data_IF_610586829615
#
_entry.id   IF_610586829615
#
_cell.length_a   1.000
_cell.length_b   1.000
_cell.length_c   1.000
_cell.angle_alpha   90.00
_cell.angle_beta   90.00
_cell.angle_gamma   90.00
#
_symmetry.space_group_name_H-M   'P 1'
#
loop_
_entity.id
_entity.type
_entity.pdbx_description
1 polymer ?
#
# COMPACT_ATOMS: atom_id res chain seq x y z
N UNK A 1 -64.28 -50.58 -20.68
CA UNK A 1 -62.71 -50.62 -19.66
C UNK A 1 -62.69 -48.79 -19.18
N UNK A 2 -62.77 -48.95 -18.06
CA UNK A 2 -63.44 -47.66 -17.38
C UNK A 2 -61.71 -47.11 -17.18
N UNK A 3 -61.04 -45.85 -17.41
CA UNK A 3 -60.29 -45.33 -17.29
C UNK A 3 -59.62 -44.94 -15.56
N UNK A 4 -59.14 -45.36 -15.25
CA UNK A 4 -58.43 -44.59 -14.29
C UNK A 4 -58.09 -43.60 -13.68
N UNK A 5 -59.22 -42.02 -13.18
CA UNK A 5 -59.00 -41.28 -12.54
C UNK A 5 -57.46 -41.44 -11.34
N UNK A 6 -56.64 -40.83 -12.02
CA UNK A 6 -55.30 -40.94 -10.96
C UNK A 6 -55.57 -39.57 -10.08
N UNK A 7 -55.40 -39.79 -8.72
CA UNK A 7 -55.76 -39.12 -7.41
C UNK A 7 -55.12 -37.82 -7.73
N UNK A 8 -55.54 -36.39 -7.43
CA UNK A 8 -55.40 -35.25 -7.17
C UNK A 8 -55.46 -34.97 -5.67
N UNK A 9 -54.96 -36.38 -4.71
CA UNK A 9 -55.38 -36.09 -3.02
C UNK A 9 -53.37 -36.05 -2.63
N UNK A 10 -52.25 -36.11 -3.47
CA UNK A 10 -51.32 -36.03 -3.50
C UNK A 10 -50.99 -34.52 -3.28
N UNK A 11 -51.30 -33.70 -3.80
CA UNK A 11 -51.09 -32.03 -3.91
C UNK A 11 -51.35 -31.51 -2.45
N UNK A 12 -53.25 -32.01 -2.49
CA UNK A 12 -53.63 -31.77 -0.89
C UNK A 12 -53.33 -31.91 0.28
N UNK A 13 -52.24 -33.02 0.01
CA UNK A 13 -51.82 -33.87 1.24
C UNK A 13 -50.14 -33.05 1.84
N UNK A 14 -49.60 -32.39 0.66
CA UNK A 14 -48.22 -31.74 0.44
C UNK A 14 -48.62 -30.35 1.08
N UNK A 15 -49.93 -29.82 0.51
CA UNK A 15 -50.33 -28.77 0.70
C UNK A 15 -50.46 -28.39 2.55
N UNK A 16 -50.98 -29.37 2.72
CA UNK A 16 -51.65 -29.79 4.13
C UNK A 16 -50.43 -29.63 5.21
N UNK A 17 -49.14 -30.59 4.52
CA UNK A 17 -48.00 -30.62 5.14
C UNK A 17 -47.00 -28.94 5.36
N UNK A 18 -46.80 -28.17 3.83
CA UNK A 18 -46.58 -27.28 4.21
C UNK A 18 -47.15 -25.96 4.85
N UNK A 19 -48.03 -26.22 5.39
CA UNK A 19 -49.16 -25.35 6.36
C UNK A 19 -48.35 -25.18 7.25
N UNK A 20 -48.45 -26.33 8.19
CA UNK A 20 -48.34 -26.93 9.31
C UNK A 20 -46.80 -26.99 9.52
N UNK A 21 -46.10 -27.47 8.42
CA UNK A 21 -44.36 -26.49 8.54
C UNK A 21 -44.32 -24.95 8.75
N UNK A 22 -45.07 -24.44 8.17
CA UNK A 22 -45.10 -22.99 8.44
C UNK A 22 -45.59 -22.33 9.74
N UNK A 23 -46.49 -23.02 10.23
CA UNK A 23 -47.37 -22.91 11.51
C UNK A 23 -46.15 -23.30 12.49
N UNK A 24 -45.63 -24.26 12.19
CA UNK A 24 -44.68 -24.63 13.51
C UNK A 24 -43.14 -23.29 13.50
N UNK A 25 -43.19 -22.89 12.35
CA UNK A 25 -42.04 -21.89 11.84
C UNK A 25 -42.38 -20.34 13.09
N UNK A 26 -43.74 -20.33 12.61
CA UNK A 26 -44.36 -18.95 12.99
C UNK A 26 -44.08 -18.99 14.35
N UNK A 27 -44.21 -20.03 15.02
CA UNK A 27 -44.51 -20.40 16.59
C UNK A 27 -42.90 -20.86 17.92
N UNK A 28 -42.22 -21.17 16.81
CA UNK A 28 -40.83 -21.67 16.62
C UNK A 28 -39.94 -20.39 17.60
N UNK A 29 -38.95 -20.52 19.07
CA UNK A 29 -38.44 -19.83 19.78
C UNK A 29 -37.19 -19.20 19.16
N UNK A 30 -36.55 -18.47 19.60
CA UNK A 30 -35.24 -17.89 18.75
C UNK A 30 -33.85 -19.17 18.69
N UNK A 31 -34.36 -19.55 19.99
CA UNK A 31 -33.10 -21.14 20.07
C UNK A 31 -33.32 -22.34 19.35
N UNK A 32 -34.85 -22.37 19.34
CA UNK A 32 -35.20 -23.24 18.22
C UNK A 32 -35.09 -22.97 16.60
N UNK A 33 -35.25 -22.04 16.21
CA UNK A 33 -34.73 -21.22 14.87
C UNK A 33 -33.41 -21.51 14.76
N UNK A 34 -32.57 -20.94 15.70
CA UNK A 34 -31.19 -20.61 15.71
C UNK A 34 -30.20 -22.22 15.17
N UNK A 35 -30.55 -22.98 16.32
CA UNK A 35 -30.56 -24.44 16.37
C UNK A 35 -30.99 -24.95 14.72
N UNK A 36 -32.15 -24.76 14.10
CA UNK A 36 -32.35 -25.33 13.07
C UNK A 36 -31.74 -24.80 12.05
N UNK A 37 -31.36 -23.27 11.95
CA UNK A 37 -30.57 -22.73 10.88
C UNK A 37 -29.16 -23.43 10.91
N UNK A 38 -28.68 -23.45 12.05
CA UNK A 38 -27.25 -24.44 12.28
C UNK A 38 -27.24 -25.47 11.68
N UNK A 39 -27.97 -26.43 12.09
CA UNK A 39 -28.40 -27.96 11.55
C UNK A 39 -28.09 -27.60 9.91
N UNK A 40 -28.81 -26.87 9.36
CA UNK A 40 -29.27 -26.42 7.92
C UNK A 40 -27.81 -25.79 7.37
N UNK A 41 -26.95 -24.81 8.59
CA UNK A 41 -25.74 -24.22 7.42
C UNK A 41 -24.97 -25.29 7.64
N UNK A 42 -24.91 -26.23 8.87
CA UNK A 42 -23.83 -27.10 9.07
C UNK A 42 -23.89 -28.04 7.83
N UNK A 43 -25.03 -29.10 7.56
CA UNK A 43 -25.64 -30.06 6.51
C UNK A 43 -24.68 -29.69 5.23
N UNK A 44 -25.39 -27.71 4.67
CA UNK A 44 -24.57 -27.25 3.62
C UNK A 44 -23.28 -27.28 3.82
N UNK A 45 -22.86 -27.06 5.05
CA UNK A 45 -21.12 -26.98 4.62
C UNK A 45 -20.65 -28.53 4.25
N UNK A 46 -21.03 -29.70 4.34
CA UNK A 46 -20.99 -30.43 4.90
C UNK A 46 -21.08 -31.02 3.09
N UNK A 47 -22.25 -30.51 2.87
CA UNK A 47 -22.55 -31.35 1.26
C UNK A 47 -21.48 -30.28 0.08
N UNK A 48 -20.58 -28.83 0.30
CA UNK A 48 -20.57 -27.72 -0.16
C UNK A 48 -18.79 -29.12 -0.18
N UNK A 49 -18.14 -29.96 1.37
CA UNK A 49 -16.99 -30.11 1.40
C UNK A 49 -17.00 -31.28 0.30
N UNK A 50 -17.91 -32.45 0.36
CA UNK A 50 -18.20 -33.47 -0.78
C UNK A 50 -18.35 -33.01 -2.17
N UNK A 51 -18.24 -31.78 -2.41
CA UNK A 51 -18.76 -31.75 -4.04
C UNK A 51 -17.35 -31.89 -5.07
N UNK A 52 -17.72 -32.65 -5.79
CA UNK A 52 -16.57 -32.91 -7.50
C UNK A 52 -16.18 -31.36 -7.79
N UNK A 53 -15.22 -31.16 -8.30
CA UNK A 53 -14.83 -29.58 -8.69
C UNK A 53 -15.79 -29.37 -10.02
N UNK A 54 -16.09 -30.21 -10.71
CA UNK A 54 -17.63 -30.32 -11.98
C UNK A 54 -18.84 -29.69 -11.17
N UNK A 55 -19.00 -30.48 -9.59
CA UNK A 55 -20.23 -29.89 -9.21
C UNK A 55 -19.53 -28.66 -8.89
N UNK A 56 -19.07 -27.82 -8.04
CA UNK A 56 -18.28 -27.02 -7.85
C UNK A 56 -18.72 -25.89 -8.95
N UNK A 57 -18.08 -26.08 -9.65
CA UNK A 57 -18.28 -25.36 -11.08
C UNK A 57 -19.69 -25.01 -11.58
N UNK A 58 -20.24 -25.92 -11.85
CA UNK A 58 -21.88 -26.35 -12.41
C UNK A 58 -22.84 -25.15 -11.44
N UNK A 59 -21.90 -25.22 -9.74
CA UNK A 59 -23.01 -24.81 -9.10
C UNK A 59 -22.89 -23.35 -9.01
N UNK A 60 -21.26 -22.78 -9.03
CA UNK A 60 -20.66 -21.86 -9.20
C UNK A 60 -21.06 -20.82 -10.35
N UNK A 61 -21.20 -21.61 -11.93
CA UNK A 61 -21.98 -20.84 -12.60
C UNK A 61 -23.72 -20.35 -12.91
N UNK A 62 -24.18 -21.38 -12.09
CA UNK A 62 -25.61 -20.89 -11.72
C UNK A 62 -25.78 -19.87 -10.79
N UNK A 63 -24.74 -19.87 -9.79
CA UNK A 63 -24.84 -18.57 -8.97
C UNK A 63 -24.49 -17.36 -9.56
N UNK A 64 -23.52 -17.10 -10.03
CA UNK A 64 -23.18 -16.45 -11.62
C UNK A 64 -24.12 -15.89 -11.91
N UNK A 65 -25.13 -16.67 -13.09
CA UNK A 65 -25.89 -16.30 -14.09
C UNK A 65 -27.01 -15.90 -13.19
N UNK A 66 -27.59 -16.06 -12.29
CA UNK A 66 -28.38 -15.76 -11.14
C UNK A 66 -28.27 -14.44 -10.84
N UNK A 67 -26.99 -14.27 -10.52
CA UNK A 67 -26.29 -12.90 -10.12
C UNK A 67 -26.42 -11.45 -11.25
N UNK A 68 -26.10 -12.27 -12.25
CA UNK A 68 -26.38 -11.14 -14.07
C UNK A 68 -27.62 -11.24 -13.77
N UNK A 69 -28.33 -11.95 -13.65
CA UNK A 69 -29.68 -11.43 -13.92
C UNK A 69 -30.49 -10.68 -13.21
N UNK A 70 -30.05 -10.64 -11.51
CA UNK A 70 -30.64 -9.68 -10.37
C UNK A 70 -30.15 -8.14 -10.74
N UNK A 71 -28.74 -8.39 -11.25
CA UNK A 71 -28.11 -7.06 -11.85
C UNK A 71 -28.83 -6.29 -12.89
N UNK A 72 -29.13 -7.14 -13.64
CA UNK A 72 -29.67 -6.50 -14.95
C UNK A 72 -31.28 -6.26 -14.58
N UNK A 73 -32.16 -6.92 -13.64
CA UNK A 73 -33.35 -6.21 -13.19
C UNK A 73 -33.70 -5.39 -12.13
N UNK A 74 -32.02 -4.95 -11.72
CA UNK A 74 -31.98 -3.89 -10.64
C UNK A 74 -32.56 -2.29 -11.05
N UNK A 75 -33.38 -2.00 -10.09
CA UNK A 75 -33.29 -0.17 -10.24
C UNK A 75 -32.29 0.38 -10.13
N UNK A 76 -32.17 1.94 -10.51
CA UNK A 76 -30.95 2.92 -10.02
C UNK A 76 -30.33 3.17 -8.35
N UNK A 77 -32.00 3.27 -8.11
CA UNK A 77 -31.66 2.95 -6.81
C UNK A 77 -31.07 2.03 -6.05
N UNK A 78 -31.01 0.85 -6.71
CA UNK A 78 -31.13 -0.67 -5.56
C UNK A 78 -29.23 -0.50 -6.06
N UNK A 79 -29.03 0.16 -7.62
CA UNK A 79 -27.47 -0.26 -7.88
C UNK A 79 -26.76 0.92 -7.09
N UNK A 80 -27.18 2.24 -6.71
CA UNK A 80 -26.36 3.08 -6.35
C UNK A 80 -26.32 2.82 -4.61
N UNK A 81 -27.13 2.14 -4.04
CA UNK A 81 -27.24 1.57 -2.63
C UNK A 81 -26.33 0.51 -2.77
N UNK A 82 -26.06 -0.65 -3.86
CA UNK A 82 -25.08 -1.65 -3.69
C UNK A 82 -24.05 -0.89 -3.73
N UNK A 83 -23.48 0.09 -4.63
CA UNK A 83 -22.27 0.55 -5.01
C UNK A 83 -21.77 1.49 -3.86
N UNK A 84 -22.46 1.68 -3.12
CA UNK A 84 -22.05 2.73 -2.20
C UNK A 84 -21.85 1.86 -0.79
N UNK A 85 -22.62 0.26 -0.78
CA UNK A 85 -22.08 -0.42 0.04
C UNK A 85 -20.84 -1.14 -0.17
N UNK A 86 -20.77 -1.16 -1.20
CA UNK A 86 -19.35 -1.78 -1.64
C UNK A 86 -18.22 -0.87 -1.19
N UNK A 87 -18.26 0.37 -1.60
CA UNK A 87 -17.39 1.53 -1.31
C UNK A 87 -16.91 1.04 0.06
N UNK A 88 -18.25 1.16 0.98
CA UNK A 88 -17.78 1.14 2.72
C UNK A 88 -17.45 0.42 3.03
N UNK A 89 -17.38 -0.93 2.38
CA UNK A 89 -16.72 -2.32 2.61
C UNK A 89 -15.17 -2.35 2.25
N UNK A 90 -14.74 -1.53 1.06
CA UNK A 90 -13.52 -0.94 0.29
C UNK A 90 -12.57 -0.05 1.21
N UNK A 91 -13.37 0.89 1.81
CA UNK A 91 -13.05 1.71 2.98
C UNK A 91 -12.69 0.92 4.19
N UNK A 92 -13.53 0.15 5.24
CA UNK A 92 -13.58 -0.37 5.93
C UNK A 92 -12.45 -1.44 5.99
N UNK A 93 -11.96 -2.00 4.97
CA UNK A 93 -10.58 -2.97 4.77
C UNK A 93 -9.50 -2.29 4.34
N UNK A 94 -8.88 -1.16 3.74
CA UNK A 94 -8.47 -0.32 4.30
C UNK A 94 -8.12 0.14 5.27
N UNK A 95 -8.86 0.38 6.25
CA UNK A 95 -8.72 1.03 7.70
C UNK A 95 -8.09 -0.43 8.21
N UNK A 96 -8.93 -1.46 8.22
CA UNK A 96 -8.60 -2.73 9.17
C UNK A 96 -6.89 -3.13 8.47
N UNK A 97 -6.49 -2.82 7.34
CA UNK A 97 -5.09 -3.34 7.14
C UNK A 97 -4.07 -2.36 7.86
N UNK A 98 -4.32 -1.05 7.87
CA UNK A 98 -3.42 0.17 8.09
C UNK A 98 -3.37 -0.02 9.15
N UNK A 99 -4.60 -0.22 10.55
CA UNK A 99 -4.37 -0.94 12.32
C UNK A 99 -3.95 -2.67 12.02
N UNK A 100 -3.86 -3.06 11.33
CA UNK A 100 -3.05 -3.93 11.51
C UNK A 100 -1.79 -3.77 11.39
N UNK A 101 -1.45 -3.21 10.46
CA UNK A 101 0.09 -2.50 9.95
C UNK A 101 0.89 -2.00 11.02
N UNK A 102 -0.02 -0.76 11.44
CA UNK A 102 0.55 -0.26 12.96
C UNK A 102 0.37 -0.66 14.30
N UNK A 103 -0.21 -1.96 13.80
CA UNK A 103 0.14 -3.18 15.32
C UNK A 103 1.36 -3.68 14.88
N UNK A 104 1.81 -4.33 13.60
CA UNK A 104 2.85 -4.76 13.73
C UNK A 104 3.77 -3.61 13.73
N UNK A 105 3.83 -2.61 13.09
CA UNK A 105 5.21 -1.45 13.64
C UNK A 105 5.11 -1.06 14.83
N UNK A 106 3.97 -0.69 15.43
CA UNK A 106 4.23 -0.68 17.18
C UNK A 106 4.79 -1.72 17.80
N UNK A 107 4.83 -3.16 17.42
CA UNK A 107 5.34 -4.12 18.04
C UNK A 107 6.91 -4.26 17.81
N UNK A 108 7.06 -3.75 16.62
CA UNK A 108 8.60 -3.76 16.17
C UNK A 108 9.29 -2.84 16.70
N UNK A 109 9.00 -1.81 16.63
CA UNK A 109 9.32 -0.36 17.62
C UNK A 109 9.58 -0.50 19.19
N UNK A 110 8.75 -1.52 19.51
CA UNK A 110 8.81 -1.53 21.04
C UNK A 110 9.82 -2.60 21.32
N UNK A 111 10.25 -4.19 20.26
CA UNK A 111 10.97 -4.67 20.41
C UNK A 111 12.68 -4.21 20.24
N UNK A 112 12.45 -2.75 19.02
CA UNK A 112 14.08 -2.72 18.77
C UNK A 112 14.32 -1.62 20.12
N UNK A 113 13.68 -1.18 20.63
CA UNK A 113 13.69 -0.17 22.01
C UNK A 113 13.96 -1.03 23.23
N UNK A 114 13.87 -2.27 23.24
CA UNK A 114 13.84 -3.01 24.06
C UNK A 114 15.53 -3.56 24.16
N UNK A 115 15.73 -3.75 23.14
CA UNK A 115 17.28 -4.68 22.87
C UNK A 115 17.81 -3.13 23.38
N UNK A 116 18.90 -2.98 24.52
CA UNK A 116 19.86 -2.61 24.85
C UNK A 116 20.78 -2.19 24.14
N UNK A 117 21.18 -0.96 23.46
CA UNK A 117 22.20 -0.45 22.47
C UNK A 117 23.11 -0.54 23.27
N UNK A 118 23.58 -1.94 23.53
CA UNK A 118 25.42 -1.63 23.86
C UNK A 118 25.75 -0.29 24.08
N UNK A 119 25.98 0.54 24.91
CA UNK A 119 26.49 1.77 24.66
C UNK A 119 28.01 1.26 23.38
N UNK A 120 28.11 2.24 22.16
CA UNK A 120 28.95 2.24 21.33
C UNK A 120 29.99 2.95 21.86
N UNK A 121 31.08 2.44 21.90
CA UNK A 121 32.16 3.69 22.13
C UNK A 121 32.38 4.18 21.18
N UNK A 122 32.35 5.43 21.43
CA UNK A 122 33.06 6.76 20.30
C UNK A 122 33.71 6.34 20.14
N UNK A 123 33.56 5.54 18.90
CA UNK A 123 34.42 5.37 17.93
C UNK A 123 35.58 6.83 17.43
N UNK A 124 35.95 7.79 17.60
CA UNK A 124 37.07 8.91 17.34
C UNK A 124 37.92 8.39 16.34
N UNK A 125 37.60 8.68 14.58
CA UNK A 125 38.53 8.92 13.67
C UNK A 125 39.94 9.86 14.08
N UNK A 126 39.79 10.31 15.16
CA UNK A 126 40.65 11.19 15.25
C UNK A 126 40.53 13.17 14.24
N UNK A 127 41.42 13.45 14.29
CA UNK A 127 41.96 14.67 13.67
C UNK A 127 41.71 14.48 11.94
N UNK A 128 40.98 15.38 11.26
CA UNK A 128 41.38 14.86 9.47
C UNK A 128 41.99 16.31 8.52
N UNK A 129 43.78 16.33 9.57
CA UNK A 129 44.44 16.92 9.39
C UNK A 129 45.70 16.31 7.86
N UNK A 130 45.19 14.83 7.44
CA UNK A 130 45.91 14.38 6.59
C UNK A 130 46.23 14.51 5.32
N UNK A 131 47.06 15.87 4.55
CA UNK A 131 46.89 16.48 3.54
C UNK A 131 47.42 15.30 2.00
N UNK A 132 46.97 14.99 1.12
CA UNK A 132 46.94 14.44 0.43
C UNK A 132 47.74 15.04 -1.02
N UNK A 133 49.22 14.74 -1.30
CA UNK A 133 49.77 15.77 -2.44
C UNK A 133 49.26 16.13 -3.52
N UNK A 134 48.78 15.12 -3.74
CA UNK A 134 48.30 15.37 -5.35
C UNK A 134 46.63 16.63 -5.57
N UNK A 135 45.93 16.32 -4.81
CA UNK A 135 44.74 17.52 -4.91
C UNK A 135 44.85 18.03 -3.66
N UNK A 136 45.24 18.59 -2.67
CA UNK A 136 45.65 19.18 -1.22
C UNK A 136 43.69 18.30 -0.63
N UNK A 137 43.24 17.46 -0.78
CA UNK A 137 41.84 17.17 0.06
C UNK A 137 42.92 16.57 1.30
N UNK A 138 42.06 16.83 2.72
CA UNK A 138 42.14 16.51 3.85
C UNK A 138 41.53 15.27 4.06
N UNK A 139 42.15 14.40 4.66
CA UNK A 139 42.13 13.11 4.96
C UNK A 139 41.80 12.08 6.35
N UNK A 140 41.24 11.56 6.71
CA UNK A 140 41.96 10.69 8.04
C UNK A 140 42.68 9.95 8.12
N UNK A 141 43.57 9.57 9.00
CA UNK A 141 44.74 8.53 9.06
C UNK A 141 44.56 7.52 8.46
N UNK A 142 43.19 7.28 8.93
CA UNK A 142 42.90 5.33 8.84
C UNK A 142 42.26 5.42 7.40
N UNK A 143 42.11 6.10 6.49
CA UNK A 143 41.94 5.89 5.17
C UNK A 143 42.76 5.53 4.48
N UNK A 144 44.30 5.52 4.37
CA UNK A 144 44.88 5.19 3.79
C UNK A 144 45.37 3.21 3.75
N UNK A 145 45.16 3.03 2.60
CA UNK A 145 45.95 1.73 2.69
C UNK A 145 46.80 1.50 3.18
N UNK A 146 46.90 -0.24 3.58
CA UNK A 146 48.27 -0.65 3.84
C UNK A 146 49.42 -0.34 2.99
N UNK A 147 49.65 0.49 1.72
CA UNK A 147 50.11 0.92 0.31
C UNK A 147 50.34 2.57 0.79
N UNK A 148 50.04 3.43 1.46
CA UNK A 148 49.75 4.33 2.31
C UNK A 148 48.85 5.63 1.23
N UNK A 149 48.23 4.88 0.31
CA UNK A 149 47.38 5.96 -0.66
C UNK A 149 45.92 5.42 -0.61
N UNK A 150 45.45 7.00 -0.54
CA UNK A 150 44.05 7.26 -0.24
C UNK A 150 43.16 6.49 -1.47
N UNK A 151 42.36 5.37 -1.54
CA UNK A 151 41.72 4.77 -2.75
C UNK A 151 40.39 5.43 -3.23
N UNK A 152 40.05 6.02 -2.36
CA UNK A 152 38.76 6.97 -2.77
C UNK A 152 39.13 8.41 -3.32
N UNK A 153 40.51 8.41 -2.89
CA UNK A 153 41.23 10.00 -4.12
C UNK A 153 41.35 9.82 -4.74
N UNK A 154 41.06 11.26 -5.87
CA UNK A 154 41.88 10.94 -6.82
C UNK A 154 41.86 10.03 -7.81
N UNK A 155 41.01 8.82 -8.35
CA UNK A 155 41.01 7.83 -8.82
C UNK A 155 42.69 7.45 -9.39
N UNK A 156 43.11 6.70 -7.88
CA UNK A 156 44.82 6.92 -7.87
C UNK A 156 45.45 7.54 -8.23
N UNK A 157 45.14 9.10 -8.66
CA UNK A 157 46.15 10.10 -8.56
C UNK A 157 45.79 11.15 -10.29
N UNK A 158 44.38 10.26 -10.95
CA UNK A 158 44.26 10.50 -12.03
C UNK A 158 43.57 12.09 -12.32
N UNK A 159 42.67 12.25 -11.36
CA UNK A 159 42.15 13.72 -11.24
C UNK A 159 43.00 15.07 -11.28
N UNK A 160 43.31 15.81 -11.77
CA UNK A 160 43.30 17.13 -12.12
C UNK A 160 41.81 17.93 -11.90
N UNK A 161 42.48 18.72 -10.46
CA UNK A 161 41.41 19.36 -10.43
C UNK A 161 41.30 20.77 -11.56
N UNK A 162 40.41 20.31 -12.09
CA UNK A 162 39.43 20.98 -12.74
C UNK A 162 38.60 21.67 -11.69
N UNK A 163 38.68 22.84 -11.17
CA UNK A 163 37.71 23.28 -10.18
C UNK A 163 36.71 23.09 -10.85
N UNK A 164 35.65 22.48 -10.20
CA UNK A 164 34.34 22.14 -10.56
C UNK A 164 33.75 23.75 -10.68
N UNK A 165 33.47 24.25 -11.81
CA UNK A 165 32.63 25.51 -11.07
C UNK A 165 31.30 25.37 -10.88
N UNK A 166 31.29 25.54 -9.07
CA UNK A 166 30.50 24.85 -8.42
C UNK A 166 29.58 26.10 -8.80
N UNK A 167 28.18 26.26 -9.27
CA UNK A 167 27.69 27.50 -9.46
C UNK A 167 27.45 28.38 -8.27
N UNK A 168 28.02 29.75 -8.77
CA UNK A 168 28.45 31.04 -7.19
C UNK A 168 26.98 31.12 -6.30
N UNK A 169 26.31 30.77 -7.14
CA UNK A 169 24.84 30.73 -6.42
C UNK A 169 24.72 29.42 -5.45
N UNK A 170 24.79 28.33 -5.66
CA UNK A 170 24.70 27.33 -4.57
C UNK A 170 25.40 27.33 -3.48
N UNK A 171 27.13 27.90 -3.86
CA UNK A 171 28.05 28.19 -2.85
C UNK A 171 27.28 29.01 -1.99
N UNK A 172 26.69 30.22 -1.87
CA UNK A 172 26.19 31.17 -1.40
C UNK A 172 24.85 30.42 -0.20
N UNK A 173 24.22 29.57 -0.72
CA UNK A 173 22.76 29.00 -0.29
C UNK A 173 23.59 27.79 0.72
N UNK A 174 24.56 26.73 0.59
CA UNK A 174 25.26 26.09 1.31
C UNK A 174 25.97 26.80 2.33
N UNK A 175 27.18 27.71 2.14
CA UNK A 175 27.94 28.35 3.08
C UNK A 175 27.35 29.44 4.23
N UNK A 176 26.18 29.51 3.84
CA UNK A 176 25.26 30.67 4.39
C UNK A 176 25.23 32.29 4.23
N UNK A 177 26.11 32.44 3.02
CA UNK A 177 25.95 33.89 2.82
C UNK A 177 24.96 34.22 1.56
N UNK A 178 24.12 33.32 1.72
CA UNK A 178 22.74 33.94 0.67
C UNK A 178 21.78 33.74 1.98
N UNK A 179 20.43 35.30 1.98
CA UNK A 179 19.58 35.14 2.06
C UNK A 179 18.47 34.08 2.58
N UNK A 180 18.92 33.17 1.17
CA UNK A 180 17.60 32.09 1.33
C UNK A 180 18.56 30.85 1.58
N UNK A 181 19.33 30.78 2.31
CA UNK A 181 20.43 29.94 2.66
C UNK A 181 19.78 29.14 4.11
N UNK A 182 19.48 30.01 5.03
CA UNK A 182 18.12 29.41 5.92
C UNK A 182 17.16 28.43 5.77
N UNK A 183 16.32 28.90 4.55
CA UNK A 183 15.21 28.22 4.26
C UNK A 183 15.55 27.52 3.36
N UNK A 184 16.71 26.91 2.06
CA UNK A 184 17.37 26.06 1.60
C UNK A 184 17.58 24.73 2.50
N UNK A 185 18.25 25.39 3.64
CA UNK A 185 19.27 23.85 4.54
C UNK A 185 17.89 23.31 5.24
N UNK A 186 16.68 24.23 5.68
CA UNK A 186 15.77 23.94 6.55
C UNK A 186 14.63 22.88 5.59
N UNK A 187 14.86 22.84 4.44
CA UNK A 187 14.12 22.20 3.45
C UNK A 187 14.88 21.31 2.28
N UNK A 188 16.34 21.03 2.62
CA UNK A 188 17.04 20.66 1.69
C UNK A 188 16.76 19.26 0.94
N UNK A 189 16.18 18.25 2.27
CA UNK A 189 15.50 17.53 1.62
C UNK A 189 14.11 16.77 1.25
N UNK A 190 13.45 17.98 1.19
CA UNK A 190 12.44 18.18 0.00
C UNK A 190 12.57 18.71 -0.91
N UNK A 191 13.41 19.20 -1.72
CA UNK A 191 14.39 19.80 -2.97
C UNK A 191 15.02 18.41 -3.32
N UNK A 192 15.49 17.99 -2.55
CA UNK A 192 16.37 16.37 -2.84
C UNK A 192 15.42 14.86 -3.37
N UNK A 193 14.08 14.98 -2.13
CA UNK A 193 13.17 14.33 -3.06
C UNK A 193 12.27 14.21 -4.36
N UNK A 194 12.66 15.85 -4.86
CA UNK A 194 12.47 16.36 -6.06
C UNK A 194 13.07 15.72 -6.74
N UNK A 195 14.71 16.10 -6.92
CA UNK A 195 15.34 15.32 -7.94
C UNK A 195 15.57 13.99 -8.25
N UNK A 196 15.22 12.96 -6.79
CA UNK A 196 14.97 11.62 -7.15
C UNK A 196 13.92 11.16 -7.39
N UNK A 197 12.82 11.95 -8.07
CA UNK A 197 11.29 11.21 -8.51
C UNK A 197 11.70 10.99 -10.16
N UNK A 198 11.73 9.52 -10.21
CA UNK A 198 11.56 9.28 -11.85
C UNK A 198 10.62 9.16 -12.20
N UNK A 199 9.10 9.53 -11.55
CA UNK A 199 7.55 9.05 -11.89
C UNK A 199 6.68 10.51 -12.24
N UNK A 200 6.99 10.66 -13.43
CA UNK A 200 6.62 11.49 -14.09
C UNK A 200 4.73 12.06 -14.02
N UNK A 201 4.26 11.22 -12.85
CA UNK A 201 2.78 11.91 -13.01
C UNK A 201 2.33 12.80 -11.93
N UNK A 202 3.66 12.98 -10.73
CA UNK A 202 3.33 13.49 -9.35
C UNK A 202 4.05 14.75 -9.40
N UNK A 203 4.72 15.38 -11.11
CA UNK A 203 5.38 16.58 -11.36
C UNK A 203 4.61 17.29 -11.65
N UNK A 204 3.44 17.47 -12.23
CA UNK A 204 2.44 18.17 -12.71
C UNK A 204 1.77 18.92 -11.92
N UNK A 205 1.51 18.33 -10.84
CA UNK A 205 0.90 19.20 -9.46
C UNK A 205 1.83 19.81 -8.18
N UNK A 206 2.72 19.13 -8.30
CA UNK A 206 3.98 19.91 -7.50
C UNK A 206 4.40 21.26 -7.87
N UNK A 207 4.61 21.16 -8.91
CA UNK A 207 5.30 22.30 -10.02
C UNK A 207 4.79 23.74 -10.01
N UNK A 208 3.41 23.59 -9.42
CA UNK A 208 2.55 24.72 -9.13
C UNK A 208 3.06 25.25 -7.62
N UNK A 209 3.50 24.58 -6.44
CA UNK A 209 3.95 25.02 -5.85
C UNK A 209 5.58 25.84 -5.46
N UNK A 210 6.43 25.23 -6.41
CA UNK A 210 7.66 26.19 -6.76
C UNK A 210 7.57 27.17 -8.44
N UNK A 211 6.49 27.06 -8.75
CA UNK A 211 6.10 28.08 -9.58
C UNK A 211 5.89 29.82 -8.92
N UNK A 212 5.46 29.70 -7.91
CA UNK A 212 4.82 30.73 -6.97
C UNK A 212 6.35 31.36 -5.94
N UNK A 213 7.26 30.39 -5.43
CA UNK A 213 8.43 30.42 -4.86
C UNK A 213 9.33 31.37 -5.13
N UNK A 214 9.68 30.63 -6.73
CA UNK A 214 11.29 31.05 -7.51
C UNK A 214 10.45 31.19 -9.06
N UNK A 215 10.39 32.16 -9.29
CA UNK A 215 9.55 32.71 -11.06
C UNK A 215 11.12 32.31 -11.79
N UNK A 216 12.32 31.99 -11.68
CA UNK A 216 13.51 32.35 -12.62
C UNK A 216 13.98 30.83 -12.72
N UNK A 217 13.66 30.06 -12.00
CA UNK A 217 14.44 28.85 -12.61
C UNK A 217 14.19 27.55 -13.36
N UNK A 218 12.94 28.39 -14.28
CA UNK A 218 12.49 27.64 -14.94
C UNK A 218 13.44 27.45 -16.37
N UNK A 219 13.70 28.42 -16.63
CA UNK A 219 14.05 28.84 -18.10
C UNK A 219 15.64 28.47 -18.62
N UNK A 220 16.21 27.33 -17.92
CA UNK A 220 17.86 26.94 -18.13
C UNK A 220 17.35 25.26 -18.31
N UNK A 221 16.61 24.78 -18.22
CA UNK A 221 16.35 22.98 -17.77
C UNK A 221 15.06 23.04 -19.40
N UNK A 222 15.29 23.76 -20.47
CA UNK A 222 14.46 23.24 -21.65
C UNK A 222 16.02 22.76 -22.51
N UNK A 223 17.49 22.86 -22.33
CA UNK A 223 17.41 22.41 -23.46
C UNK A 223 17.66 20.35 -23.37
N UNK A 224 17.06 20.42 -24.14
CA UNK A 224 16.85 19.02 -24.95
C UNK A 224 18.43 18.73 -25.93
N UNK A 225 19.35 17.49 -25.89
CA UNK A 225 19.96 17.03 -26.45
C UNK A 225 19.03 16.56 -27.51
N UNK A 226 19.72 16.87 -28.81
CA UNK A 226 19.39 16.11 -30.40
C UNK A 226 20.53 15.00 -30.26
#
# INVERSE_FOLDING_TARGET
MPKRKRRITGDAASRREAIRKRERRVVETEEQRNSQLAVMAQCGQRRRAEETDEQRNSRLGVLGQRSQQRRAEETEEQRNSRLAKMVQRGRERRLNVIEGQNHHQIQTFYAARTVLYPIVEEHNCGEMDNLCLKCGGLYFRDEKNTRGIYTHCCHNGNIIEQASVYPVEMKGLMDGSDELSVHFKNNIRSYQCFNGCTDCTVYRERSALIHNSWPNLSQDLSSTPS
#
